data_IF_697107788828
#
_entry.id   IF_697107788828
#
_cell.length_a   1.000
_cell.length_b   1.000
_cell.length_c   1.000
_cell.angle_alpha   90.00
_cell.angle_beta   90.00
_cell.angle_gamma   90.00
#
_symmetry.space_group_name_H-M   'P 1'
#
loop_
_entity.id
_entity.type
_entity.pdbx_description
1 polymer ?
#
# COMPACT_ATOMS: atom_id res chain seq x y z
N UNK A 1 -21.38 21.47 -43.53
CA UNK A 1 -20.35 21.32 -42.60
C UNK A 1 -20.84 20.81 -41.30
N UNK A 2 -20.74 19.39 -41.37
CA UNK A 2 -20.76 18.82 -39.96
C UNK A 2 -20.32 19.48 -38.66
N UNK A 3 -20.31 19.72 -38.24
CA UNK A 3 -20.03 20.71 -36.56
C UNK A 3 -19.00 19.18 -35.85
N UNK A 4 -17.84 19.27 -36.09
CA UNK A 4 -17.16 18.22 -35.11
C UNK A 4 -17.27 18.41 -33.99
N UNK A 5 -17.78 18.19 -33.29
CA UNK A 5 -18.17 17.44 -31.40
C UNK A 5 -16.67 17.03 -31.18
N UNK A 6 -15.76 17.83 -31.61
CA UNK A 6 -14.62 17.15 -30.59
C UNK A 6 -14.92 16.68 -29.18
N UNK A 7 -15.36 15.31 -29.12
CA UNK A 7 -15.49 15.11 -28.18
C UNK A 7 -14.79 15.12 -27.07
N UNK A 8 -14.61 16.31 -25.63
CA UNK A 8 -14.05 16.31 -24.86
C UNK A 8 -13.48 15.42 -23.93
N UNK A 9 -12.36 14.40 -24.00
CA UNK A 9 -11.70 13.52 -22.91
C UNK A 9 -12.70 13.61 -21.62
N UNK A 10 -13.98 12.69 -21.56
CA UNK A 10 -14.32 13.02 -20.09
C UNK A 10 -13.14 13.14 -18.77
N UNK A 11 -13.84 13.68 -17.80
CA UNK A 11 -12.90 14.52 -16.51
C UNK A 11 -12.41 12.96 -15.82
N UNK A 12 -13.30 11.67 -16.01
CA UNK A 12 -12.81 10.68 -15.29
C UNK A 12 -12.02 10.36 -16.08
N UNK A 13 -11.82 9.80 -17.14
CA UNK A 13 -10.66 9.43 -17.58
C UNK A 13 -9.18 10.38 -17.73
N UNK A 14 -9.44 11.74 -17.68
CA UNK A 14 -8.19 12.67 -17.40
C UNK A 14 -7.56 12.08 -16.05
N UNK A 15 -8.61 11.97 -15.15
CA UNK A 15 -7.95 11.55 -13.51
C UNK A 15 -7.44 10.27 -13.83
N UNK A 16 -7.97 8.98 -14.51
CA UNK A 16 -7.18 8.48 -14.43
C UNK A 16 -5.96 7.89 -15.06
N UNK A 17 -5.81 9.04 -16.06
CA UNK A 17 -4.52 8.70 -17.05
C UNK A 17 -3.45 9.56 -16.00
N UNK A 18 -3.56 10.37 -14.95
CA UNK A 18 -2.86 10.55 -13.91
C UNK A 18 -2.34 8.93 -13.13
N UNK A 19 -2.91 8.44 -12.89
CA UNK A 19 -2.75 7.28 -12.08
C UNK A 19 -1.66 6.10 -13.04
N UNK A 20 -2.57 6.09 -14.17
CA UNK A 20 -2.37 4.77 -15.15
C UNK A 20 -0.35 5.01 -15.02
N UNK A 21 0.60 5.77 -15.78
CA UNK A 21 1.78 5.14 -15.75
C UNK A 21 2.26 4.82 -14.39
N UNK A 22 1.70 5.23 -12.98
CA UNK A 22 1.98 4.45 -11.30
C UNK A 22 1.13 3.20 -11.03
N UNK A 23 0.61 2.30 -12.34
CA UNK A 23 -0.01 1.43 -12.41
C UNK A 23 0.82 -0.05 -12.15
N UNK A 24 1.15 -0.84 -10.98
CA UNK A 24 1.72 -1.62 -10.07
C UNK A 24 0.62 -2.78 -10.93
N UNK A 25 1.46 -3.26 -11.58
CA UNK A 25 1.12 -4.65 -12.56
C UNK A 25 1.68 -6.05 -12.71
N UNK A 26 1.55 -7.27 -12.87
CA UNK A 26 2.30 -8.10 -13.65
C UNK A 26 2.39 -8.68 -14.67
N UNK A 27 1.48 -7.77 -15.47
CA UNK A 27 1.34 -8.06 -16.56
C UNK A 27 0.99 -6.27 -17.28
N UNK A 28 2.46 -5.92 -18.00
CA UNK A 28 2.45 -4.68 -18.33
C UNK A 28 2.22 -4.64 -19.95
N UNK A 29 1.31 -3.78 -20.08
CA UNK A 29 0.85 -2.70 -21.28
C UNK A 29 0.60 -1.79 -21.74
N UNK A 30 0.40 -1.17 -22.67
CA UNK A 30 0.66 0.55 -22.54
C UNK A 30 -0.83 0.79 -21.71
N UNK A 31 -0.33 2.18 -21.49
CA UNK A 31 -1.58 2.87 -20.21
C UNK A 31 -3.03 3.12 -21.62
N UNK A 32 -4.08 2.34 -21.11
CA UNK A 32 -4.85 2.25 -21.66
C UNK A 32 -6.31 2.71 -20.87
N UNK A 33 -6.63 4.11 -20.40
CA UNK A 33 -8.20 4.06 -19.42
C UNK A 33 -9.32 3.07 -19.76
N UNK A 34 -9.42 2.76 -21.00
CA UNK A 34 -10.45 1.89 -21.78
C UNK A 34 -10.25 0.31 -20.67
N UNK A 35 -8.68 -0.51 -20.44
CA UNK A 35 -8.93 -1.50 -19.63
C UNK A 35 -9.31 -1.51 -18.19
N UNK A 36 -9.37 0.04 -17.83
CA UNK A 36 -9.91 -0.08 -15.96
C UNK A 36 -11.44 0.17 -15.79
N UNK A 37 -12.74 -0.41 -16.69
CA UNK A 37 -13.67 -0.04 -16.42
C UNK A 37 -14.00 0.92 -14.96
N UNK A 38 -13.63 -0.42 -13.73
CA UNK A 38 -13.76 -0.24 -12.73
C UNK A 38 -13.39 1.02 -11.78
N UNK A 39 -12.60 1.41 -12.60
CA UNK A 39 -11.89 2.63 -11.90
C UNK A 39 -12.96 3.90 -12.79
N UNK A 40 -12.69 3.84 -13.97
CA UNK A 40 -13.51 4.88 -14.45
C UNK A 40 -15.18 5.02 -14.08
N UNK A 41 -15.70 4.07 -13.58
CA UNK A 41 -16.98 4.19 -12.85
C UNK A 41 -17.06 4.40 -11.38
N UNK A 42 -15.86 4.30 -10.63
CA UNK A 42 -15.60 4.44 -9.48
C UNK A 42 -15.17 6.16 -9.54
N UNK A 43 -14.35 6.98 -10.04
CA UNK A 43 -14.23 7.95 -10.38
C UNK A 43 -15.97 8.51 -10.57
N UNK A 44 -16.03 7.98 -11.60
CA UNK A 44 -17.08 9.23 -12.21
C UNK A 44 -18.56 9.58 -11.34
N UNK A 45 -18.64 8.48 -10.33
CA UNK A 45 -19.64 8.98 -9.14
C UNK A 45 -18.84 10.00 -8.01
N UNK A 46 -17.82 10.24 -8.47
CA UNK A 46 -18.12 11.50 -7.45
C UNK A 46 -17.97 12.98 -8.50
N UNK A 47 -17.20 12.80 -9.95
CA UNK A 47 -17.31 13.47 -10.53
C UNK A 47 -18.65 13.86 -11.20
N UNK A 48 -19.80 13.02 -11.22
CA UNK A 48 -21.14 13.58 -11.28
C UNK A 48 -21.33 14.03 -10.47
N UNK A 49 -21.65 14.36 -8.91
CA UNK A 49 -22.06 14.35 -7.73
C UNK A 49 -21.04 15.97 -6.99
N UNK A 50 -19.87 15.93 -8.35
CA UNK A 50 -19.05 17.20 -7.93
C UNK A 50 -18.53 17.47 -6.24
N UNK A 51 -17.89 16.24 -5.98
CA UNK A 51 -17.12 15.78 -4.97
C UNK A 51 -16.02 15.09 -5.03
N UNK A 52 -14.58 16.15 -4.13
CA UNK A 52 -13.71 15.67 -4.18
C UNK A 52 -13.53 14.23 -4.29
N UNK A 53 -12.70 13.36 -5.11
CA UNK A 53 -12.43 12.07 -5.33
C UNK A 53 -11.84 11.68 -4.45
N UNK A 54 -11.98 10.47 -3.56
CA UNK A 54 -11.70 9.77 -2.70
C UNK A 54 -10.87 8.44 -2.77
N UNK A 55 -9.78 8.13 -2.58
CA UNK A 55 -9.10 7.47 -2.77
C UNK A 55 -9.16 6.60 -1.51
N UNK A 56 -9.34 5.30 -1.34
CA UNK A 56 -8.45 4.26 0.17
C UNK A 56 -7.36 3.58 -0.34
N UNK A 57 -6.67 3.81 0.59
CA UNK A 57 -5.14 2.69 0.27
C UNK A 57 -4.62 1.76 1.28
N UNK A 58 -4.97 0.89 1.23
CA UNK A 58 -4.74 -0.17 2.63
C UNK A 58 -3.00 -0.26 1.84
N UNK A 59 -2.56 0.06 3.17
CA UNK A 59 -0.74 0.01 2.88
C UNK A 59 -0.53 0.84 4.31
N UNK A 60 1.24 1.18 4.62
CA UNK A 60 1.60 1.91 5.99
C UNK A 60 1.30 1.35 7.49
N UNK A 61 1.74 -0.19 7.20
CA UNK A 61 1.46 -0.58 8.11
C UNK A 61 2.26 -0.56 9.38
N UNK A 62 2.95 -1.12 9.15
CA UNK A 62 5.00 -0.85 10.24
C UNK A 62 5.89 -1.68 9.60
N UNK A 63 6.87 -0.71 9.73
CA UNK A 63 8.53 -1.52 9.17
C UNK A 63 8.17 -2.84 9.55
N UNK A 64 9.36 -3.41 8.75
CA UNK A 64 9.08 -5.23 8.65
C UNK A 64 10.35 -5.62 9.92
N UNK A 65 9.94 -6.71 10.69
CA UNK A 65 10.61 -6.97 12.02
C UNK A 65 12.28 -7.56 11.51
N UNK A 66 12.50 -7.70 10.08
CA UNK A 66 13.69 -8.14 10.22
C UNK A 66 14.41 -6.36 9.65
N UNK A 67 15.29 -6.47 10.83
CA UNK A 67 16.62 -5.43 10.81
C UNK A 67 17.93 -5.51 9.11
N UNK A 68 17.64 -6.27 9.54
CA UNK A 68 18.29 -6.62 7.66
C UNK A 68 17.60 -6.11 6.43
N UNK A 69 16.05 -6.07 6.66
CA UNK A 69 15.21 -4.89 5.36
C UNK A 69 15.38 -3.50 5.26
N UNK A 70 15.58 -2.78 6.84
CA UNK A 70 14.88 -1.87 7.22
C UNK A 70 15.93 -0.89 7.89
N UNK A 71 15.52 -0.08 8.18
CA UNK A 71 16.59 0.86 9.14
C UNK A 71 16.22 1.56 10.71
N UNK A 72 15.08 0.99 11.08
CA UNK A 72 14.31 0.79 11.68
C UNK A 72 13.17 0.75 11.84
N UNK A 73 12.15 1.23 13.14
CA UNK A 73 10.92 0.70 13.45
C UNK A 73 9.67 1.78 12.62
N UNK A 74 10.60 2.89 12.73
CA UNK A 74 9.73 4.11 12.29
C UNK A 74 9.78 4.57 11.06
N UNK A 75 8.57 4.88 10.46
CA UNK A 75 9.41 6.01 8.92
C UNK A 75 10.00 6.60 8.73
N UNK A 76 10.90 6.51 7.95
CA UNK A 76 12.32 6.52 7.20
C UNK A 76 11.97 7.51 5.69
N UNK A 77 12.78 7.77 4.88
CA UNK A 77 13.15 8.44 3.57
C UNK A 77 12.21 7.50 2.80
N UNK A 78 12.19 6.37 2.64
CA UNK A 78 10.75 6.21 1.77
C UNK A 78 9.25 6.16 1.75
N UNK A 79 8.57 6.25 3.01
CA UNK A 79 7.40 6.46 3.61
C UNK A 79 6.95 7.83 3.31
N UNK A 80 8.47 8.76 3.46
CA UNK A 80 8.40 10.51 3.02
C UNK A 80 8.62 10.41 1.59
N UNK A 81 8.66 10.29 0.82
CA UNK A 81 8.82 10.09 -0.45
C UNK A 81 7.54 9.72 -0.95
N UNK A 82 6.96 8.41 -0.17
CA UNK A 82 5.72 8.32 -0.70
C UNK A 82 4.52 8.81 -0.50
N UNK A 83 4.23 9.37 0.35
CA UNK A 83 3.13 10.25 0.91
C UNK A 83 3.77 11.60 -0.13
N UNK A 84 5.08 12.16 -0.31
CA UNK A 84 4.47 13.05 -1.17
C UNK A 84 4.25 13.18 -2.40
N UNK A 85 4.75 11.59 -2.90
CA UNK A 85 4.11 11.34 -4.04
C UNK A 85 2.44 11.37 -4.12
N UNK A 86 1.65 10.73 -3.47
CA UNK A 86 0.34 10.67 -2.85
C UNK A 86 -0.18 11.47 -3.06
N UNK A 87 0.20 12.57 -2.27
CA UNK A 87 -0.25 13.92 -2.24
C UNK A 87 0.06 14.85 -2.88
N UNK A 88 0.92 14.61 -4.15
CA UNK A 88 1.27 15.81 -5.20
C UNK A 88 0.54 15.10 -6.57
N UNK A 89 0.05 13.24 -6.45
CA UNK A 89 -0.88 12.97 -7.14
C UNK A 89 -2.44 13.69 -7.18
N UNK A 90 -2.58 13.93 -5.94
CA UNK A 90 -4.00 14.29 -5.50
C UNK A 90 -3.76 16.23 -6.08
N UNK A 91 -2.94 16.61 -5.76
CA UNK A 91 -2.86 17.91 -6.56
C UNK A 91 -3.17 18.17 -7.64
N UNK A 92 -2.66 17.59 -8.36
CA UNK A 92 -2.95 17.12 -9.94
C UNK A 92 -4.03 17.28 -10.22
N UNK A 93 -4.82 16.22 -9.62
CA UNK A 93 -5.94 15.80 -9.80
C UNK A 93 -6.64 17.12 -9.53
N UNK A 94 -6.48 17.91 -8.59
CA UNK A 94 -7.39 19.35 -8.36
C UNK A 94 -7.20 19.98 -9.94
N UNK A 95 -6.15 20.21 -10.53
CA UNK A 95 -5.48 21.09 -11.55
C UNK A 95 -6.69 20.84 -13.07
N UNK A 96 -7.09 19.61 -12.88
CA UNK A 96 -7.57 19.40 -14.23
C UNK A 96 -9.28 18.99 -13.47
N UNK A 97 -9.55 19.09 -12.39
CA UNK A 97 -11.14 18.74 -11.93
C UNK A 97 -11.35 19.36 -9.75
N UNK A 98 -11.89 20.28 -10.07
CA UNK A 98 -12.01 21.74 -9.19
C UNK A 98 -11.92 21.26 -8.10
N UNK A 99 -13.43 20.15 -7.54
CA UNK A 99 -13.20 19.42 -6.20
C UNK A 99 -12.07 18.57 -5.87
N UNK A 100 -11.23 18.65 -7.03
CA UNK A 100 -9.77 17.56 -6.59
C UNK A 100 -10.37 16.40 -5.81
N UNK A 101 -8.90 16.26 -5.02
CA UNK A 101 -8.92 14.84 -4.81
C UNK A 101 -8.63 14.35 -3.44
N UNK A 102 -8.52 13.28 -2.77
CA UNK A 102 -8.07 13.58 -1.72
C UNK A 102 -7.78 11.63 -1.12
N UNK A 103 -6.47 11.11 -0.30
CA UNK A 103 -6.12 9.82 -0.17
C UNK A 103 -6.54 9.43 1.29
N UNK A 104 -6.95 8.58 1.58
CA UNK A 104 -7.02 8.10 2.97
C UNK A 104 -6.74 6.94 2.81
N UNK A 105 -5.21 7.02 3.59
CA UNK A 105 -4.49 5.94 3.77
C UNK A 105 -4.84 4.73 4.90
N UNK A 106 -5.38 3.46 4.54
CA UNK A 106 -6.13 3.05 5.49
C UNK A 106 -5.03 1.73 6.24
N UNK A 107 -4.18 2.27 7.46
CA UNK A 107 -2.93 1.37 7.78
C UNK A 107 -3.44 0.18 7.93
N UNK A 108 -3.03 -0.89 7.84
CA UNK A 108 -3.46 -2.23 7.94
C UNK A 108 -2.32 -3.22 9.29
N UNK A 109 -1.60 -1.95 10.01
CA UNK A 109 -0.59 -2.59 11.07
C UNK A 109 -1.35 -3.63 12.13
N UNK A 110 -2.38 -3.14 12.93
CA UNK A 110 -2.87 -3.28 13.80
C UNK A 110 -3.83 -4.88 13.33
N UNK A 111 -4.48 -4.97 11.81
CA UNK A 111 -5.18 -6.11 11.79
C UNK A 111 -3.92 -7.51 11.66
N UNK A 112 -2.79 -6.92 10.94
CA UNK A 112 -1.53 -7.92 11.53
C UNK A 112 -1.12 -8.36 12.26
N UNK A 113 -0.92 -7.31 13.45
CA UNK A 113 0.43 -7.67 14.36
C UNK A 113 1.06 -8.79 15.05
N UNK A 114 0.21 -9.55 15.33
CA UNK A 114 0.02 -10.76 15.86
C UNK A 114 0.21 -12.05 14.80
N UNK A 115 0.07 -11.74 13.28
CA UNK A 115 0.27 -13.09 12.34
C UNK A 115 1.76 -11.81 11.46
N UNK A 116 2.22 -10.93 11.86
CA UNK A 116 3.90 -11.04 10.91
C UNK A 116 4.71 -10.72 12.19
N UNK A 117 4.51 -10.61 13.52
CA UNK A 117 5.25 -10.58 14.86
C UNK A 117 5.42 -9.30 14.90
N UNK A 118 4.92 -8.30 14.94
CA UNK A 118 5.26 -6.94 15.13
C UNK A 118 4.10 -6.56 16.41
N UNK A 119 4.97 -6.24 17.36
CA UNK A 119 3.88 -5.81 18.67
C UNK A 119 3.43 -4.51 18.35
N UNK A 120 1.99 -4.33 19.14
CA UNK A 120 1.18 -3.10 18.88
C UNK A 120 1.89 -1.84 18.87
N UNK A 121 2.37 -1.70 20.30
CA UNK A 121 3.19 0.02 20.27
C UNK A 121 4.27 -0.33 19.21
N UNK A 122 4.76 -1.03 18.37
CA UNK A 122 5.63 -0.39 17.46
C UNK A 122 4.70 0.26 16.47
N UNK A 123 3.78 -0.67 16.31
CA UNK A 123 2.69 -0.18 15.22
C UNK A 123 2.11 0.91 15.48
N UNK A 124 1.91 1.43 16.68
CA UNK A 124 1.50 2.84 17.43
C UNK A 124 2.70 3.98 16.92
N UNK A 125 3.73 3.59 17.41
CA UNK A 125 4.69 4.34 16.96
C UNK A 125 5.29 4.72 15.49
N UNK A 126 5.03 3.67 14.51
CA UNK A 126 5.02 3.89 13.14
C UNK A 126 4.17 4.68 12.82
N UNK A 127 2.47 4.53 13.44
CA UNK A 127 1.50 5.41 12.89
C UNK A 127 1.47 6.85 13.23
N UNK A 128 2.01 6.99 14.25
CA UNK A 128 2.15 8.30 14.92
C UNK A 128 3.19 8.96 14.51
N UNK A 129 4.57 8.62 14.05
CA UNK A 129 5.30 9.06 13.56
C UNK A 129 5.02 9.31 11.73
N UNK A 130 4.37 8.32 11.33
CA UNK A 130 3.52 9.01 9.63
C UNK A 130 2.83 9.83 9.82
N UNK A 131 1.64 9.90 10.71
CA UNK A 131 0.84 11.37 11.20
C UNK A 131 1.84 12.84 11.32
N UNK A 132 2.49 12.34 12.14
CA UNK A 132 4.02 13.78 12.41
C UNK A 132 4.19 14.12 11.08
N UNK A 133 5.01 12.87 10.20
CA UNK A 133 5.75 13.21 8.89
C UNK A 133 4.33 13.94 7.72
N UNK A 134 3.18 13.78 7.90
CA UNK A 134 2.57 14.10 6.88
C UNK A 134 1.72 15.59 7.18
N UNK A 135 1.70 16.04 8.74
CA UNK A 135 1.74 17.11 9.13
C UNK A 135 2.82 18.24 8.91
N UNK A 136 4.40 17.84 9.10
CA UNK A 136 5.47 18.04 9.19
C UNK A 136 5.77 18.61 7.49
N UNK A 137 5.94 17.54 7.17
CA UNK A 137 5.66 17.50 4.99
C UNK A 137 4.50 18.58 4.82
N UNK A 138 3.44 19.29 4.98
CA UNK A 138 2.32 20.11 4.89
C UNK A 138 1.62 18.87 4.15
N UNK A 139 1.35 17.91 4.19
CA UNK A 139 0.64 17.21 3.31
C UNK A 139 -0.97 17.09 3.11
N UNK A 140 -1.25 17.98 2.29
CA UNK A 140 -2.37 18.64 2.81
C UNK A 140 -3.98 17.38 2.37
N UNK A 141 -3.72 16.64 0.91
CA UNK A 141 -4.62 15.76 0.63
C UNK A 141 -4.56 14.53 1.15
N UNK A 142 -4.21 14.43 2.17
CA UNK A 142 -3.63 13.21 2.83
C UNK A 142 -4.58 12.79 4.48
N UNK A 143 -5.38 12.10 4.91
CA UNK A 143 -5.67 11.38 5.74
C UNK A 143 -5.23 9.83 5.95
N UNK A 144 -5.27 9.65 7.42
CA UNK A 144 -5.46 8.09 7.96
C UNK A 144 -6.60 7.73 8.91
N UNK A 145 -6.81 5.96 8.31
CA UNK A 145 -7.92 5.52 8.63
C UNK A 145 -6.93 4.24 9.26
N UNK A 146 -7.28 3.36 10.36
CA UNK A 146 -6.81 2.27 11.29
C UNK A 146 -7.71 1.82 12.12
N UNK A 147 -7.38 0.73 12.77
CA UNK A 147 -8.10 0.01 13.46
C UNK A 147 -8.20 0.58 15.12
N UNK A 148 -7.81 1.83 15.13
CA UNK A 148 -7.72 2.59 16.05
C UNK A 148 -9.03 3.47 16.03
N UNK A 149 -9.52 3.53 14.78
CA UNK A 149 -10.84 4.52 14.28
C UNK A 149 -12.29 3.49 14.55
N UNK A 150 -12.27 2.49 14.83
CA UNK A 150 -12.71 0.98 14.83
C UNK A 150 -13.05 0.27 16.46
N UNK A 151 -14.40 0.26 16.46
CA UNK A 151 -14.57 -0.11 18.26
C UNK A 151 -14.48 0.13 19.29
N UNK A 152 -14.36 1.64 18.90
CA UNK A 152 -13.60 3.23 20.46
C UNK A 152 -12.08 2.34 21.07
N UNK A 153 -12.44 2.34 22.21
CA UNK A 153 -11.37 1.93 23.24
C UNK A 153 -10.87 0.42 23.47
N UNK A 154 -11.48 -0.37 23.08
CA UNK A 154 -11.38 -1.83 23.39
C UNK A 154 -10.00 -2.58 22.43
N UNK A 155 -9.00 -3.46 23.53
CA UNK A 155 -7.94 -3.70 23.05
C UNK A 155 -7.88 -3.77 21.75
N UNK A 156 -6.50 -4.39 21.50
CA UNK A 156 -6.00 -5.16 20.08
C UNK A 156 -6.53 -6.44 19.41
N UNK A 157 -6.48 -6.96 20.09
CA UNK A 157 -7.03 -8.56 20.44
C UNK A 157 -8.33 -8.39 20.40
N UNK A 158 -8.98 -8.01 20.93
CA UNK A 158 -10.43 -8.11 20.90
C UNK A 158 -11.38 -7.32 19.57
N UNK A 159 -10.57 -5.96 19.16
CA UNK A 159 -10.45 -5.22 17.91
C UNK A 159 -10.29 -6.46 16.65
N UNK A 160 -9.24 -7.08 16.48
CA UNK A 160 -8.52 -7.94 15.27
C UNK A 160 -9.90 -9.33 15.80
N UNK A 161 -10.32 -9.39 16.79
CA UNK A 161 -11.30 -10.71 16.70
C UNK A 161 -12.63 -10.14 15.87
N UNK A 162 -13.18 -9.30 16.19
CA UNK A 162 -13.86 -8.58 15.90
C UNK A 162 -14.68 -7.94 14.43
N UNK A 163 -13.18 -7.86 13.72
CA UNK A 163 -13.26 -7.47 12.39
C UNK A 163 -13.21 -8.82 11.28
N UNK A 164 -12.56 -9.82 12.02
CA UNK A 164 -11.95 -11.29 11.89
C UNK A 164 -13.29 -11.97 11.49
N UNK A 165 -14.22 -11.89 12.82
CA UNK A 165 -15.37 -12.32 12.64
C UNK A 165 -16.74 -11.76 11.61
N UNK A 166 -16.67 -10.29 11.74
CA UNK A 166 -17.12 -9.80 11.09
C UNK A 166 -17.24 -9.99 9.29
N UNK A 167 -15.93 -9.52 9.26
CA UNK A 167 -15.54 -10.06 7.46
C UNK A 167 -14.30 -10.70 7.05
N UNK A 168 -13.94 -11.65 7.39
CA UNK A 168 -12.90 -13.00 7.13
C UNK A 168 -13.49 -13.97 6.64
N UNK A 169 -12.91 -14.26 5.15
CA UNK A 169 -13.34 -15.53 4.34
C UNK A 169 -13.00 -16.67 5.66
N UNK A 170 -13.98 -17.70 5.56
CA UNK A 170 -13.27 -19.14 6.17
C UNK A 170 -11.90 -19.34 5.66
N UNK A 171 -11.64 -19.85 6.49
CA UNK A 171 -10.15 -20.52 6.27
C UNK A 171 -10.30 -21.15 5.36
N UNK A 172 -10.80 -22.50 5.53
CA UNK A 172 -11.13 -23.74 4.53
C UNK A 172 -11.20 -23.16 3.33
N UNK A 173 -12.58 -22.51 3.04
CA UNK A 173 -13.02 -21.87 1.62
C UNK A 173 -11.50 -21.10 1.05
N UNK A 174 -10.82 -20.31 1.51
CA UNK A 174 -9.44 -19.83 1.58
C UNK A 174 -8.79 -20.76 0.47
N UNK A 175 -8.53 -21.81 1.36
CA UNK A 175 -7.37 -22.57 0.99
C UNK A 175 -8.31 -23.25 -0.11
N UNK A 176 -9.17 -23.85 -0.38
CA UNK A 176 -9.68 -24.30 -1.84
C UNK A 176 -9.85 -23.36 -2.67
N UNK A 177 -9.75 -22.00 -2.55
CA UNK A 177 -9.60 -20.82 -3.67
C UNK A 177 -8.05 -20.62 -4.18
N UNK A 178 -7.17 -20.95 -3.25
CA UNK A 178 -5.58 -21.09 -3.46
C UNK A 178 -5.38 -22.27 -4.73
N UNK A 179 -6.00 -22.75 -4.42
CA UNK A 179 -5.80 -24.23 -5.24
C UNK A 179 -6.55 -23.87 -6.97
N UNK A 180 -7.68 -23.03 -7.14
CA UNK A 180 -8.57 -23.11 -8.00
C UNK A 180 -8.32 -21.45 -8.83
N UNK A 181 -7.66 -20.67 -7.81
CA UNK A 181 -7.90 -19.50 -8.62
C UNK A 181 -6.50 -18.68 -8.68
N UNK A 182 -6.06 -18.30 -9.54
CA UNK A 182 -4.56 -18.33 -10.01
C UNK A 182 -4.15 -17.01 -8.54
N UNK A 183 -5.20 -16.53 -9.06
CA UNK A 183 -4.82 -14.87 -8.22
C UNK A 183 -4.53 -14.90 -7.08
N UNK A 184 -5.68 -15.59 -5.93
CA UNK A 184 -5.73 -15.80 -4.86
C UNK A 184 -4.39 -16.90 -4.62
N UNK A 185 -4.07 -17.84 -5.40
CA UNK A 185 -2.48 -18.50 -5.43
C UNK A 185 -1.22 -17.61 -5.11
N UNK A 186 -1.57 -16.45 -6.41
CA UNK A 186 -0.01 -15.73 -6.24
C UNK A 186 -0.10 -14.67 -5.11
N UNK A 187 -1.21 -14.29 -4.69
CA UNK A 187 -1.13 -13.41 -3.21
C UNK A 187 -0.51 -14.59 -2.15
N UNK A 188 -1.24 -15.56 -2.14
CA UNK A 188 -0.41 -16.48 -1.26
C UNK A 188 0.93 -16.94 -1.23
N UNK A 189 1.38 -16.81 -2.74
CA UNK A 189 2.81 -17.49 -2.68
C UNK A 189 3.43 -16.08 -2.09
N UNK A 190 2.92 -15.03 -2.91
CA UNK A 190 3.78 -13.63 -2.27
C UNK A 190 3.41 -13.50 -0.77
N UNK A 191 2.38 -13.54 -0.01
CA UNK A 191 2.51 -13.33 1.18
C UNK A 191 3.41 -14.31 2.12
N UNK A 192 3.33 -15.62 1.38
CA UNK A 192 4.32 -16.41 2.23
C UNK A 192 5.98 -16.22 2.06
N UNK A 193 6.65 -15.78 0.92
CA UNK A 193 7.56 -14.90 0.63
C UNK A 193 7.77 -14.03 1.89
N UNK A 194 7.46 -13.36 1.71
CA UNK A 194 7.41 -11.79 2.45
C UNK A 194 7.74 -12.14 3.91
N UNK A 195 6.90 -13.59 4.60
CA UNK A 195 6.76 -13.47 6.31
C UNK A 195 7.87 -14.41 6.33
N UNK A 196 8.24 -15.16 5.12
CA UNK A 196 9.69 -15.51 5.10
C UNK A 196 10.61 -14.69 5.84
N UNK A 197 10.94 -13.72 4.44
CA UNK A 197 12.04 -12.99 4.80
C UNK A 197 11.76 -12.10 5.55
N UNK A 198 10.98 -11.80 5.83
CA UNK A 198 10.50 -10.87 7.64
C UNK A 198 10.87 -11.72 8.83
N UNK A 199 11.42 -12.87 8.77
CA UNK A 199 11.32 -14.12 9.59
C UNK A 199 12.65 -13.62 10.16
N UNK A 200 13.37 -12.84 10.62
CA UNK A 200 14.71 -12.88 11.26
C UNK A 200 14.89 -13.87 12.98
N UNK A 201 16.33 -14.51 12.54
CA UNK A 201 16.67 -15.28 14.08
C UNK A 201 15.97 -16.58 13.84
N UNK A 202 15.37 -17.36 12.75
CA UNK A 202 14.47 -18.24 13.24
C UNK A 202 15.62 -19.58 13.47
N UNK A 203 14.98 -19.85 14.88
CA UNK A 203 16.04 -21.29 14.86
C UNK A 203 16.34 -22.90 14.43
N UNK A 204 15.02 -22.86 13.54
CA UNK A 204 14.68 -24.31 13.34
C UNK A 204 15.34 -24.31 11.50
N UNK A 205 15.10 -25.49 11.38
CA UNK A 205 15.28 -25.65 9.57
C UNK A 205 14.40 -24.62 8.80
N UNK A 206 14.79 -24.25 7.46
CA UNK A 206 14.40 -23.59 6.31
C UNK A 206 13.48 -23.96 6.06
N UNK A 207 12.79 -25.14 5.83
CA UNK A 207 11.56 -26.17 5.68
C UNK A 207 11.04 -25.31 6.40
N UNK A 208 11.44 -25.90 7.92
CA UNK A 208 10.02 -25.20 9.44
C UNK A 208 9.75 -24.34 9.02
N UNK A 209 10.68 -23.20 9.06
CA UNK A 209 9.99 -21.64 8.69
C UNK A 209 8.87 -21.79 7.28
N UNK A 210 9.60 -21.91 6.49
CA UNK A 210 9.00 -21.83 5.12
C UNK A 210 7.03 -22.68 5.58
N UNK A 211 7.28 -23.43 6.50
CA UNK A 211 5.89 -24.27 6.39
C UNK A 211 4.97 -23.36 7.83
N UNK A 212 5.66 -23.07 8.61
CA UNK A 212 4.85 -21.86 9.42
C UNK A 212 4.69 -20.40 8.97
N UNK A 213 5.48 -19.96 7.95
CA UNK A 213 4.95 -18.90 7.18
C UNK A 213 4.06 -18.98 6.43
N UNK A 214 3.69 -20.33 5.19
CA UNK A 214 2.13 -21.15 4.59
C UNK A 214 1.59 -21.13 5.47
N UNK A 215 1.40 -21.67 6.96
CA UNK A 215 0.16 -21.20 7.57
C UNK A 215 -0.65 -19.94 7.97
N UNK A 216 0.35 -19.18 8.41
CA UNK A 216 0.41 -17.83 8.95
C UNK A 216 -0.22 -16.87 7.50
N UNK A 217 0.23 -17.25 6.65
CA UNK A 217 -0.09 -16.42 5.06
C UNK A 217 -1.86 -16.61 4.81
N UNK A 218 -2.27 -18.13 5.59
CA UNK A 218 -3.92 -17.76 5.05
C UNK A 218 -3.96 -16.68 6.06
N UNK A 219 -4.10 -16.78 7.39
CA UNK A 219 -4.46 -15.57 8.23
C UNK A 219 -4.12 -14.14 7.94
N UNK A 220 -3.21 -14.04 7.33
CA UNK A 220 -2.69 -12.79 6.75
C UNK A 220 -4.15 -12.40 5.68
N UNK A 221 -3.83 -13.32 4.38
CA UNK A 221 -5.27 -12.97 3.42
C UNK A 221 -6.32 -12.78 3.52
N UNK A 222 -6.76 -13.61 4.96
CA UNK A 222 -8.38 -13.53 5.23
C UNK A 222 -8.38 -12.28 5.92
N UNK A 223 -7.78 -11.92 7.00
CA UNK A 223 -7.66 -10.67 7.73
C UNK A 223 -7.18 -9.19 6.76
N UNK A 224 -6.17 -9.37 5.34
CA UNK A 224 -6.22 -8.60 4.29
C UNK A 224 -7.75 -8.39 3.60
N UNK A 225 -8.62 -9.29 3.37
CA UNK A 225 -9.67 -9.06 2.63
C UNK A 225 -10.80 -8.79 3.84
N UNK A 226 -10.73 -9.25 5.27
CA UNK A 226 -11.32 -8.53 6.37
C UNK A 226 -11.25 -7.17 6.66
N UNK A 227 -10.29 -6.47 6.23
CA UNK A 227 -9.98 -5.32 6.49
C UNK A 227 -10.33 -4.16 5.21
N UNK A 228 -10.26 -4.70 3.91
CA UNK A 228 -10.56 -4.01 2.57
C UNK A 228 -11.98 -4.26 2.56
N UNK A 229 -12.98 -4.97 3.00
CA UNK A 229 -14.36 -5.12 3.02
C UNK A 229 -14.96 -4.08 4.47
N UNK A 230 -14.40 -4.21 5.59
CA UNK A 230 -14.49 -3.05 6.63
C UNK A 230 -14.22 -1.35 6.07
N UNK A 231 -13.04 -1.33 5.08
CA UNK A 231 -12.73 0.00 4.54
C UNK A 231 -13.78 0.27 3.48
N UNK A 232 -14.59 -0.86 3.07
CA UNK A 232 -15.34 -0.15 1.80
C UNK A 232 -16.96 -0.82 2.74
N UNK A 233 -17.47 -0.83 3.83
CA UNK A 233 -18.07 -0.38 5.05
C UNK A 233 -18.40 0.94 5.02
N UNK A 234 -17.54 1.32 5.32
CA UNK A 234 -16.82 2.51 6.34
C UNK A 234 -16.91 3.60 5.25
N UNK A 235 -16.21 3.41 4.02
CA UNK A 235 -15.89 4.24 2.95
C UNK A 235 -16.57 3.63 1.06
N UNK A 236 -18.07 3.54 1.01
CA UNK A 236 -18.95 2.31 0.31
C UNK A 236 -18.47 3.55 -1.31
N UNK A 237 -18.54 4.96 -1.12
CA UNK A 237 -17.92 5.48 -2.07
C UNK A 237 -16.67 6.08 -2.15
N UNK A 238 -15.19 5.44 -2.76
CA UNK A 238 -14.07 4.98 -3.09
C UNK A 238 -13.54 4.56 -3.71
N UNK A 239 -12.35 5.24 -4.58
CA UNK A 239 -11.70 4.72 -5.47
C UNK A 239 -10.70 3.98 -4.78
N UNK A 240 -10.74 2.37 -4.82
CA UNK A 240 -10.12 1.52 -4.18
C UNK A 240 -8.55 1.42 -4.66
N UNK A 241 -7.99 1.46 -4.08
CA UNK A 241 -6.34 1.50 -4.33
C UNK A 241 -5.98 0.01 -3.52
N UNK A 242 -4.70 -0.44 -4.18
CA UNK A 242 -4.05 -1.04 -3.56
C UNK A 242 -2.02 -1.08 -3.76
N UNK A 243 -1.48 -1.42 -2.84
CA UNK A 243 -0.13 -1.82 -2.79
C UNK A 243 0.33 -3.00 -3.60
N UNK A 244 -0.19 -3.80 -3.67
CA UNK A 244 -0.09 -5.08 -4.40
C UNK A 244 -0.30 -4.74 -5.69
N UNK A 245 0.51 -5.60 -6.80
CA UNK A 245 -0.09 -5.86 -8.28
C UNK A 245 -1.47 -6.19 -8.32
N UNK A 246 -1.98 -5.90 -9.15
CA UNK A 246 -3.57 -5.82 -9.63
C UNK A 246 -3.57 -5.63 -11.19
N UNK A 247 -4.46 -6.58 -11.98
CA UNK A 247 -4.83 -6.63 -13.44
C UNK A 247 -5.33 -5.30 -13.74
N UNK A 248 -5.50 -4.93 -15.31
CA UNK A 248 -6.59 -4.34 -15.77
C UNK A 248 -7.87 -5.12 -15.72
N UNK A 249 -8.81 -4.08 -15.68
CA UNK A 249 -10.56 -4.50 -15.22
C UNK A 249 -10.33 -5.17 -13.75
N UNK A 250 -9.69 -5.19 -12.58
CA UNK A 250 -9.52 -5.57 -11.15
C UNK A 250 -10.29 -4.00 -10.83
N UNK A 251 -11.52 -4.69 -9.60
CA UNK A 251 -12.15 -4.13 -8.87
C UNK A 251 -11.05 -2.73 -8.19
N UNK A 252 -9.88 -3.41 -7.54
CA UNK A 252 -8.67 -2.25 -6.84
C UNK A 252 -7.94 -2.24 -7.85
N UNK A 253 -6.88 -0.72 -7.56
CA UNK A 253 -6.23 -0.44 -8.59
C UNK A 253 -5.04 -0.28 -8.08
N UNK A 254 -4.02 -0.84 -8.65
CA UNK A 254 -2.45 -1.47 -8.12
C UNK A 254 -2.05 -0.26 -8.42
N UNK A 255 -1.12 0.53 -7.02
CA UNK A 255 -0.60 1.83 -7.76
C UNK A 255 0.54 1.17 -7.04
N UNK A 256 1.81 2.04 -7.51
CA UNK A 256 3.41 1.98 -7.27
C UNK A 256 3.66 3.08 -6.77
N UNK A 257 4.18 3.02 -5.73
CA UNK A 257 4.50 4.44 -4.57
C UNK A 257 5.97 5.45 -5.09
N UNK A 258 6.56 4.33 -5.01
CA UNK A 258 8.42 4.51 -5.86
C UNK A 258 8.86 3.55 -6.82
N UNK A 259 9.74 4.27 -7.10
CA UNK A 259 10.87 3.11 -8.08
C UNK A 259 11.43 2.03 -8.00
N UNK A 260 10.78 0.84 -8.13
CA UNK A 260 11.51 -0.37 -7.74
C UNK A 260 11.74 -1.45 -8.29
N UNK A 261 12.74 -2.27 -8.59
CA UNK A 261 12.67 -3.17 -9.50
C UNK A 261 11.56 -4.38 -9.25
N UNK A 262 11.85 -4.46 -8.09
CA UNK A 262 10.53 -5.88 -7.94
C UNK A 262 9.29 -4.91 -8.04
N UNK A 263 7.95 -5.27 -8.65
CA UNK A 263 6.81 -4.87 -8.41
C UNK A 263 5.96 -5.27 -7.21
N UNK A 264 6.60 -6.23 -5.80
CA UNK A 264 5.93 -6.08 -4.66
C UNK A 264 6.76 -5.27 -3.51
N UNK A 265 7.78 -4.64 -4.04
CA UNK A 265 8.78 -4.21 -3.00
C UNK A 265 7.76 -2.89 -2.66
N UNK A 266 8.21 -2.42 -1.23
CA UNK A 266 6.87 -1.26 -0.16
C UNK A 266 8.00 -0.83 0.16
N UNK A 267 7.94 0.57 0.86
CA UNK A 267 8.79 1.70 1.43
C UNK A 267 9.05 0.80 2.47
N UNK A 268 8.15 -0.20 3.56
CA UNK A 268 8.17 -0.78 5.10
C UNK A 268 9.08 -1.93 4.86
N UNK A 269 9.53 -2.31 4.11
CA UNK A 269 10.11 -4.10 3.68
C UNK A 269 11.32 -3.79 2.80
N UNK A 270 12.18 -2.27 2.82
CA UNK A 270 12.78 -1.93 1.73
C UNK A 270 13.70 -0.22 2.45
N UNK A 271 14.81 -0.30 1.67
CA UNK A 271 15.52 1.31 1.85
C UNK A 271 15.32 1.93 1.42
N UNK A 272 15.79 3.33 0.81
CA UNK A 272 16.00 4.28 -0.53
C UNK A 272 17.36 3.78 -0.67
N UNK A 273 17.82 4.31 -2.02
CA UNK A 273 18.60 4.59 -2.37
C UNK A 273 18.33 6.09 -3.16
N UNK A 274 19.62 6.96 -2.78
CA UNK A 274 19.22 8.21 -3.69
C UNK A 274 20.61 8.24 -4.33
N UNK A 275 20.40 8.34 -6.26
CA UNK A 275 21.39 8.59 -6.85
C UNK A 275 21.76 10.31 -7.14
N UNK A 276 22.86 10.14 -7.28
CA UNK A 276 23.33 11.60 -7.84
C UNK A 276 22.69 12.66 -8.43
N UNK A 277 21.78 11.99 -9.38
CA UNK A 277 20.62 12.74 -10.23
C UNK A 277 19.66 13.22 -9.34
N UNK A 278 19.38 13.09 -8.00
CA UNK A 278 18.05 13.24 -7.40
C UNK A 278 17.02 12.12 -6.93
N UNK A 279 17.02 10.94 -8.05
CA UNK A 279 15.73 9.99 -8.22
C UNK A 279 16.26 9.33 -6.84
N UNK A 280 15.04 8.63 -6.91
CA UNK A 280 15.08 7.29 -5.54
C UNK A 280 14.49 6.39 -5.98
N UNK A 281 14.86 5.57 -5.56
CA UNK A 281 14.39 4.24 -5.79
C UNK A 281 14.88 3.19 -4.47
N UNK A 282 13.51 1.88 -4.71
CA UNK A 282 13.58 1.39 -3.56
C UNK A 282 14.37 0.03 -3.23
N UNK A 283 15.42 -0.26 -2.66
CA UNK A 283 16.21 -1.50 -2.86
C UNK A 283 16.34 -2.52 -1.56
N UNK A 284 17.11 -3.82 -1.76
CA UNK A 284 17.19 -4.29 -0.15
C UNK A 284 18.15 -3.44 0.46
N UNK A 285 18.07 -3.61 1.55
CA UNK A 285 19.18 -2.78 2.42
C UNK A 285 20.90 -2.98 2.36
N UNK A 286 20.90 -4.42 2.56
CA UNK A 286 22.30 -4.56 1.92
C UNK A 286 22.40 -4.43 0.21
N UNK A 287 21.92 -4.12 -0.45
CA UNK A 287 22.01 -3.53 -1.92
C UNK A 287 22.57 -1.85 -1.60
N UNK A 288 21.46 -1.39 -0.92
CA UNK A 288 21.67 0.04 -0.65
C UNK A 288 22.94 0.61 0.12
N UNK A 289 23.23 0.03 1.18
CA UNK A 289 24.66 -0.36 1.91
C UNK A 289 25.95 -0.65 0.70
N UNK A 290 25.32 -1.41 0.05
CA UNK A 290 27.04 -1.71 -0.65
C UNK A 290 26.97 -0.37 -1.47
N UNK A 291 25.62 -0.08 -2.45
CA UNK A 291 26.01 1.05 -3.38
C UNK A 291 25.98 2.64 -2.56
N UNK A 292 25.67 2.38 -1.31
CA UNK A 292 25.64 4.33 -1.26
C UNK A 292 26.15 4.00 0.48
N UNK A 293 26.63 5.66 1.27
CA UNK A 293 26.25 6.06 2.17
C UNK A 293 25.25 6.14 2.98
N UNK A 294 25.12 5.54 4.77
CA UNK A 294 23.98 6.18 5.03
C UNK A 294 23.97 7.62 5.47
N UNK A 295 23.02 7.92 5.02
CA UNK A 295 22.30 9.69 5.55
C UNK A 295 21.48 9.36 6.80
N UNK A 296 21.79 10.31 7.62
CA UNK A 296 20.71 10.56 8.84
C UNK A 296 20.15 11.90 8.27
N UNK A 297 19.14 11.66 9.05
CA UNK A 297 18.07 12.94 9.41
C UNK A 297 17.67 13.02 10.85
N UNK A 298 17.86 14.40 11.06
CA UNK A 298 17.61 14.56 12.74
C UNK A 298 18.13 13.25 13.57
N UNK A 299 19.32 13.44 13.33
CA UNK A 299 20.08 12.46 13.94
C UNK A 299 19.23 10.36 13.97
N UNK A 300 18.38 10.42 13.44
CA UNK A 300 18.28 9.25 12.84
C UNK A 300 18.85 8.20 10.72
N UNK A 301 18.89 7.76 11.21
CA UNK A 301 19.02 6.73 9.50
C UNK A 301 17.80 7.14 8.87
N UNK A 302 18.11 7.63 7.31
CA UNK A 302 16.95 7.93 6.44
C UNK A 302 17.09 7.37 5.42
N UNK A 303 18.02 7.22 4.95
CA UNK A 303 18.53 6.40 3.52
C UNK A 303 19.84 5.87 3.25
N UNK A 304 20.13 5.49 1.85
CA UNK A 304 21.34 5.57 1.51
C UNK A 304 21.53 6.63 0.44
N UNK A 305 22.56 7.23 0.34
CA UNK A 305 23.22 8.28 -0.85
C UNK A 305 23.77 7.14 -1.64
N UNK A 306 23.91 7.23 -2.98
CA UNK A 306 24.77 6.84 -4.20
C UNK A 306 26.24 7.33 -4.04
N UNK A 307 27.25 6.30 -3.54
CA UNK A 307 28.46 6.60 -4.14
C UNK A 307 29.41 7.26 -5.42
N UNK A 308 29.55 8.40 -5.91
CA UNK A 308 29.97 8.49 -6.73
C UNK A 308 31.45 7.74 -7.22
#
# INVERSE_FOLDING_TARGET
MPNSTLTRTPVETRILDLLLPYHRTTEPGPPDPAAHPEQLDQIRRFTEADEPVLFTLPGFPCKSPNPAKVLGHLPDEGERLSLGFLDRLCARIGEIYEPGARMLICSDGHIFGDLINVPDAHIDAYGDELRALIRRERLSHLDTFDLRHVHGELDYDTKRALVTDAYAPDLETLRAQTRTDEETARLYRGITRFLVEDTAGFTGTRSALQRECRARAYGVIARSRAWGDLIADCHPSSVRLSIHPQRPGAAKFGIRLLDAADAWATPWHTTVLRETGGTARLLHRADAERLGRLVLRDGRPSHYAAVA
#
